data_IF_513032734254
#
_entry.id   IF_513032734254
#
_cell.length_a   1.000
_cell.length_b   1.000
_cell.length_c   1.000
_cell.angle_alpha   90.00
_cell.angle_beta   90.00
_cell.angle_gamma   90.00
#
_symmetry.space_group_name_H-M   'P 1'
#
loop_
_entity.id
_entity.type
_entity.pdbx_description
1 polymer ?
#
# COMPACT_ATOMS: atom_id res chain seq x y z
N UNK A 1 15.98 -19.44 1.34
CA UNK A 1 15.54 -18.93 -0.13
C UNK A 1 15.41 -17.98 -0.61
N UNK A 2 15.50 -17.21 -1.98
CA UNK A 2 15.27 -15.76 -2.66
C UNK A 2 14.35 -15.54 -2.25
N UNK A 3 12.89 -15.88 -2.56
CA UNK A 3 12.01 -16.15 -2.01
C UNK A 3 11.49 -15.81 -0.44
N UNK A 4 12.36 -16.25 0.56
CA UNK A 4 12.11 -15.96 1.68
C UNK A 4 12.63 -14.59 2.33
N UNK A 5 13.86 -14.06 1.83
CA UNK A 5 14.84 -13.57 1.64
C UNK A 5 14.53 -12.28 1.52
N UNK A 6 13.68 -11.94 0.53
CA UNK A 6 13.20 -10.74 -0.50
C UNK A 6 12.05 -10.50 0.51
N UNK A 7 10.75 -11.43 1.20
CA UNK A 7 10.07 -11.08 2.03
C UNK A 7 10.84 -10.77 3.65
N UNK A 8 11.44 -10.55 3.63
CA UNK A 8 12.38 -10.02 5.62
C UNK A 8 12.86 -8.60 5.03
N UNK A 9 13.58 -8.77 3.39
CA UNK A 9 13.85 -7.47 3.06
C UNK A 9 12.52 -6.64 2.98
N UNK A 10 11.63 -6.67 2.65
CA UNK A 10 10.46 -6.05 2.38
C UNK A 10 9.70 -6.04 3.83
N UNK A 11 10.24 -6.22 4.90
CA UNK A 11 9.36 -5.59 6.01
C UNK A 11 9.62 -4.58 6.32
N UNK A 12 9.39 -3.39 6.56
CA UNK A 12 9.49 -2.39 7.09
C UNK A 12 10.45 -2.59 8.43
N UNK A 13 11.43 -1.74 8.98
CA UNK A 13 12.26 -1.25 10.30
C UNK A 13 12.62 0.17 10.62
N UNK A 14 11.97 0.29 11.79
CA UNK A 14 12.13 1.78 12.89
C UNK A 14 13.36 2.05 12.48
N UNK A 15 14.06 1.29 11.97
CA UNK A 15 15.83 2.04 12.46
C UNK A 15 16.41 2.11 11.29
N UNK A 16 15.84 1.82 9.77
CA UNK A 16 16.29 1.68 8.81
C UNK A 16 15.45 3.67 8.19
N UNK A 17 16.38 4.10 7.85
CA UNK A 17 15.65 5.28 6.84
C UNK A 17 15.41 5.06 5.33
N UNK A 18 14.39 5.23 4.74
CA UNK A 18 13.93 4.55 3.09
C UNK A 18 13.11 3.48 3.16
N UNK A 19 12.38 3.24 1.82
CA UNK A 19 11.09 2.52 1.41
C UNK A 19 12.32 0.76 1.67
N UNK A 20 11.46 -0.15 2.49
CA UNK A 20 11.68 -1.81 1.91
C UNK A 20 11.71 -1.80 0.53
N UNK A 21 12.90 -2.41 0.84
CA UNK A 21 12.97 -3.60 -0.96
C UNK A 21 11.74 -4.20 -1.15
N UNK A 22 11.14 -4.00 -2.46
CA UNK A 22 10.05 -4.34 -3.18
C UNK A 22 10.55 -5.59 -3.76
N UNK A 23 9.73 -7.23 -3.50
CA UNK A 23 9.90 -7.90 -4.32
C UNK A 23 9.84 -7.50 -5.88
N UNK A 24 10.64 -8.19 -7.00
CA UNK A 24 10.76 -7.98 -8.16
C UNK A 24 9.16 -9.00 -8.72
N UNK A 25 8.57 -8.62 -9.76
CA UNK A 25 7.51 -9.36 -10.24
C UNK A 25 6.38 -9.41 -10.14
N UNK A 26 5.52 -9.57 -10.80
CA UNK A 26 3.95 -10.35 -10.23
C UNK A 26 3.63 -12.13 -9.46
N UNK A 27 2.41 -12.10 -8.99
CA UNK A 27 2.74 -13.35 -8.58
C UNK A 27 2.24 -13.86 -9.57
N UNK A 28 2.33 -15.24 -9.91
CA UNK A 28 1.74 -16.41 -10.87
C UNK A 28 0.13 -16.47 -10.59
N UNK A 29 -0.35 -16.62 -11.88
CA UNK A 29 -2.23 -16.91 -11.93
C UNK A 29 -2.21 -17.54 -10.75
N UNK A 30 -3.55 -18.08 -9.69
CA UNK A 30 -3.87 -19.15 -9.62
C UNK A 30 -3.97 -20.73 -10.34
N UNK A 31 -3.59 -21.38 -10.03
CA UNK A 31 -4.06 -22.69 -10.78
C UNK A 31 -2.73 -22.92 -11.84
N UNK A 32 -1.44 -22.10 -12.18
CA UNK A 32 -0.27 -22.14 -13.30
C UNK A 32 0.31 -23.27 -12.63
N UNK A 33 0.58 -24.14 -13.10
CA UNK A 33 1.45 -24.85 -13.09
C UNK A 33 2.57 -24.80 -13.31
N UNK A 34 3.98 -25.28 -12.62
CA UNK A 34 5.15 -24.94 -13.05
C UNK A 34 6.17 -26.17 -13.05
N UNK A 35 6.89 -26.94 -13.78
CA UNK A 35 7.69 -27.94 -13.53
C UNK A 35 8.76 -27.67 -12.37
N UNK A 36 9.54 -26.39 -12.81
CA UNK A 36 10.51 -26.21 -12.06
C UNK A 36 10.17 -24.97 -10.63
N UNK A 37 10.73 -24.59 -10.39
CA UNK A 37 11.00 -23.76 -9.18
C UNK A 37 9.71 -22.30 -9.06
N UNK A 38 8.73 -22.63 -8.49
CA UNK A 38 7.16 -21.70 -8.64
C UNK A 38 8.13 -20.07 -8.78
N UNK A 39 9.62 -20.09 -7.96
CA UNK A 39 10.23 -18.51 -8.09
C UNK A 39 10.66 -17.78 -8.91
N UNK A 40 11.17 -19.03 -10.21
CA UNK A 40 12.04 -18.74 -11.02
C UNK A 40 12.07 -17.52 -11.88
N UNK A 41 10.93 -17.01 -12.17
CA UNK A 41 10.83 -16.18 -13.12
C UNK A 41 11.10 -14.70 -12.15
N UNK A 42 10.37 -14.47 -10.87
CA UNK A 42 11.02 -13.38 -10.20
C UNK A 42 12.67 -13.50 -9.26
N UNK A 43 13.22 -14.93 -9.51
CA UNK A 43 14.78 -15.05 -8.69
C UNK A 43 15.64 -14.40 -9.58
N UNK A 44 16.34 -13.55 -8.68
CA UNK A 44 17.40 -12.59 -9.45
C UNK A 44 18.19 -13.60 -9.66
N UNK A 45 18.51 -15.18 -8.93
CA UNK A 45 19.52 -16.17 -8.70
C UNK A 45 19.16 -17.30 -9.14
N UNK A 46 18.11 -17.07 -10.28
CA UNK A 46 17.82 -18.39 -10.91
C UNK A 46 18.60 -18.39 -12.29
N UNK A 47 18.58 -20.08 -12.46
CA UNK A 47 19.39 -20.68 -13.27
C UNK A 47 18.43 -21.53 -14.37
N UNK A 48 18.76 -22.14 -15.56
CA UNK A 48 18.00 -23.04 -15.83
C UNK A 48 17.48 -24.26 -15.57
N UNK A 49 18.33 -25.00 -14.44
CA UNK A 49 18.00 -26.25 -13.86
C UNK A 49 16.90 -25.50 -12.75
N UNK A 50 16.60 -23.83 -12.54
CA UNK A 50 15.25 -23.69 -11.66
C UNK A 50 14.69 -23.90 -12.81
N UNK A 51 14.05 -24.19 -13.77
CA UNK A 51 13.32 -23.35 -14.68
C UNK A 51 12.49 -25.06 -15.13
N UNK A 52 13.33 -25.93 -15.04
CA UNK A 52 13.09 -27.17 -15.36
C UNK A 52 12.69 -27.98 -14.27
N UNK A 53 13.32 -28.09 -13.56
CA UNK A 53 13.61 -28.97 -11.77
C UNK A 53 13.00 -28.12 -10.76
N UNK A 54 12.41 -28.78 -10.15
CA UNK A 54 11.69 -28.59 -8.50
C UNK A 54 13.46 -29.25 -7.77
N UNK A 55 13.45 -28.29 -6.95
CA UNK A 55 14.53 -28.26 -5.79
C UNK A 55 14.02 -29.33 -4.90
N UNK A 56 14.67 -30.33 -4.17
CA UNK A 56 14.37 -31.05 -3.27
C UNK A 56 14.61 -30.43 -1.74
N UNK A 57 13.59 -30.88 -0.83
CA UNK A 57 13.98 -30.18 0.73
C UNK A 57 15.54 -30.67 1.23
N UNK A 58 16.65 -30.08 1.59
CA UNK A 58 17.31 -30.05 1.81
C UNK A 58 17.73 -29.65 3.35
N UNK A 59 17.88 -30.35 4.39
CA UNK A 59 18.54 -29.60 5.71
C UNK A 59 20.18 -29.24 5.64
N UNK A 60 19.94 -27.87 5.66
CA UNK A 60 21.40 -27.33 6.59
C UNK A 60 21.59 -27.11 7.78
N UNK A 61 23.01 -28.41 7.76
CA UNK A 61 22.96 -28.25 9.70
C UNK A 61 23.65 -26.67 10.47
N UNK A 62 24.66 -26.47 9.43
CA UNK A 62 24.88 -25.35 9.97
C UNK A 62 24.09 -24.08 10.19
N UNK A 63 23.20 -23.98 9.20
CA UNK A 63 21.70 -23.16 9.30
C UNK A 63 20.80 -23.30 10.17
N UNK A 64 21.21 -24.49 10.80
CA UNK A 64 19.87 -25.55 11.32
C UNK A 64 18.43 -24.98 10.59
N UNK A 65 18.13 -24.99 9.77
CA UNK A 65 17.03 -25.20 8.66
C UNK A 65 17.09 -25.72 7.50
N UNK A 66 15.86 -26.13 7.00
CA UNK A 66 15.64 -26.63 5.52
C UNK A 66 15.44 -25.39 4.78
N UNK A 67 16.19 -25.74 3.38
CA UNK A 67 15.66 -24.98 1.99
C UNK A 67 15.32 -25.78 1.07
N UNK A 68 14.69 -25.52 0.12
CA UNK A 68 14.35 -25.96 -1.56
C UNK A 68 14.75 -24.93 -2.44
N UNK A 69 16.01 -24.81 -2.72
CA UNK A 69 16.71 -23.89 -3.78
C UNK A 69 18.46 -24.57 -3.99
N UNK A 70 18.26 -24.47 -5.47
CA UNK A 70 19.82 -24.82 -5.73
C UNK A 70 20.86 -23.89 -5.62
N UNK A 71 20.07 -22.68 -5.34
CA UNK A 71 21.33 -21.92 -5.34
C UNK A 71 21.37 -20.64 -3.72
N UNK A 72 20.89 -21.58 -2.82
CA UNK A 72 21.08 -20.76 -1.42
C UNK A 72 22.05 -20.23 -0.79
N UNK A 73 22.96 -20.94 -1.10
CA UNK A 73 24.68 -20.99 -0.77
C UNK A 73 25.18 -19.28 -1.71
N UNK A 74 24.74 -19.32 -2.98
CA UNK A 74 24.82 -17.89 -3.46
C UNK A 74 24.18 -16.70 -2.44
N UNK A 75 23.13 -16.72 -2.36
CA UNK A 75 22.45 -15.72 -1.41
C UNK A 75 23.33 -15.42 0.18
N UNK A 76 24.00 -16.41 0.37
CA UNK A 76 24.81 -16.34 1.77
C UNK A 76 25.85 -15.37 1.30
N UNK A 77 26.10 -15.72 0.24
CA UNK A 77 27.44 -14.83 0.33
C UNK A 77 27.39 -13.23 -0.18
N UNK A 78 26.09 -12.86 -0.58
CA UNK A 78 25.57 -11.08 -1.28
C UNK A 78 25.25 -11.07 0.19
N UNK A 79 24.67 -12.28 0.93
CA UNK A 79 24.25 -11.24 2.15
C UNK A 79 25.17 -10.85 3.08
N UNK A 80 26.70 -11.24 3.05
CA UNK A 80 27.93 -11.12 3.70
C UNK A 80 28.08 -9.42 3.03
N UNK A 81 27.98 -9.84 1.77
CA UNK A 81 29.12 -8.23 1.01
C UNK A 81 27.83 -7.18 1.20
N UNK A 82 26.78 -6.97 1.47
CA UNK A 82 25.39 -5.64 1.49
C UNK A 82 25.45 -5.36 2.59
N UNK A 83 26.43 -5.37 3.87
CA UNK A 83 25.99 -4.67 5.08
C UNK A 83 26.86 -3.76 5.73
N UNK A 84 27.10 -3.20 4.28
CA UNK A 84 28.26 -2.16 4.61
C UNK A 84 27.73 -0.41 4.23
N UNK A 85 26.55 -0.13 3.46
CA UNK A 85 26.37 0.90 2.87
C UNK A 85 24.96 1.64 3.27
N UNK A 86 24.85 1.85 4.43
CA UNK A 86 23.57 2.58 4.51
C UNK A 86 24.06 4.52 4.95
N UNK A 87 23.60 4.78 3.83
CA UNK A 87 23.88 6.19 4.36
C UNK A 87 22.58 7.09 4.53
N UNK A 88 22.55 7.68 5.78
CA UNK A 88 21.19 8.54 5.91
C UNK A 88 21.23 9.60 4.81
N UNK A 89 20.28 10.21 4.21
CA UNK A 89 20.15 11.27 3.48
C UNK A 89 19.30 11.89 3.95
N UNK A 90 19.71 12.83 5.10
CA UNK A 90 18.84 13.73 5.98
C UNK A 90 18.79 14.87 5.27
N UNK A 91 17.63 15.22 3.96
CA UNK A 91 17.69 16.20 3.15
C UNK A 91 16.65 17.07 4.36
N UNK A 92 17.06 18.29 4.99
CA UNK A 92 16.42 19.52 4.97
C UNK A 92 15.25 19.52 4.24
N UNK A 93 14.16 19.24 4.71
CA UNK A 93 12.91 19.49 3.96
C UNK A 93 12.42 21.09 4.22
N UNK A 94 12.54 21.32 3.73
CA UNK A 94 11.59 22.90 4.15
C UNK A 94 10.12 22.16 4.64
N UNK A 95 9.48 22.97 5.33
CA UNK A 95 7.94 22.61 6.39
C UNK A 95 7.13 23.10 5.41
N UNK A 96 6.29 22.18 4.14
CA UNK A 96 5.54 23.11 3.18
C UNK A 96 5.03 21.90 3.84
N UNK A 97 3.85 22.36 4.98
CA UNK A 97 2.28 20.88 4.91
C UNK A 97 1.53 20.88 4.05
N UNK A 98 1.36 19.94 3.30
CA UNK A 98 0.30 19.87 2.29
C UNK A 98 -1.09 19.29 2.98
N UNK A 99 -1.09 17.76 3.79
CA UNK A 99 -2.04 17.12 4.42
C UNK A 99 -1.47 17.48 5.82
N UNK A 100 -2.63 17.43 6.64
CA UNK A 100 -2.92 17.29 8.17
C UNK A 100 -4.18 17.25 8.93
N UNK A 101 -4.33 15.80 9.36
CA UNK A 101 -5.03 15.17 10.22
C UNK A 101 -4.74 15.44 11.50
N UNK A 102 -5.92 16.06 12.27
CA UNK A 102 -6.05 16.44 13.89
C UNK A 102 -6.98 15.73 13.99
N UNK A 103 -7.20 15.11 15.80
CA UNK A 103 -7.96 14.52 16.25
C UNK A 103 -8.94 13.74 15.36
N UNK A 104 -8.61 12.84 13.91
CA UNK A 104 -9.41 12.21 13.56
C UNK A 104 -9.59 10.50 13.70
N UNK A 105 -11.11 10.57 14.34
CA UNK A 105 -11.41 9.28 14.74
C UNK A 105 -12.88 8.71 13.46
N UNK A 106 -12.81 7.70 13.00
CA UNK A 106 -13.55 7.15 11.78
C UNK A 106 -14.32 5.80 12.61
N UNK A 107 -15.50 5.36 12.12
CA UNK A 107 -15.94 4.42 12.25
C UNK A 107 -16.74 4.02 11.32
N UNK A 108 -17.44 2.67 10.90
CA UNK A 108 -17.52 1.79 9.97
C UNK A 108 -19.52 1.59 10.15
N UNK A 109 -19.38 2.48 11.61
CA UNK A 109 -21.21 2.04 11.09
C UNK A 109 -21.60 2.52 10.19
N UNK A 110 -22.82 1.81 9.57
CA UNK A 110 -23.60 2.38 8.87
C UNK A 110 -25.04 2.56 9.88
N UNK A 111 -25.05 3.69 10.11
CA UNK A 111 -26.30 4.87 9.99
C UNK A 111 -27.37 3.90 9.52
N UNK A 112 -28.01 3.21 10.18
CA UNK A 112 -29.32 2.68 9.84
C UNK A 112 -30.21 3.80 9.62
N UNK A 113 -30.52 3.70 8.35
CA UNK A 113 -31.55 5.11 8.23
C UNK A 113 -33.07 5.09 9.12
N UNK A 114 -33.11 4.39 10.38
CA UNK A 114 -33.95 4.49 11.17
C UNK A 114 -33.32 5.22 12.22
N UNK A 115 -31.68 5.19 12.45
CA UNK A 115 -31.17 5.96 13.71
C UNK A 115 -31.18 7.44 13.35
N UNK A 116 -30.87 7.93 12.10
CA UNK A 116 -30.80 9.15 11.51
C UNK A 116 -32.56 9.70 11.42
N UNK A 117 -33.26 8.72 11.85
CA UNK A 117 -34.94 9.38 11.77
C UNK A 117 -34.79 9.82 13.79
N UNK A 118 -34.42 9.38 14.40
CA UNK A 118 -34.26 8.99 15.82
C UNK A 118 -33.76 9.73 16.16
N UNK A 119 -32.31 10.49 15.51
CA UNK A 119 -31.68 11.08 16.25
C UNK A 119 -30.43 10.48 17.53
N UNK A 120 -30.73 8.70 17.46
CA UNK A 120 -30.04 8.36 18.15
C UNK A 120 -28.60 7.76 17.43
N UNK A 121 -27.85 8.82 18.30
CA UNK A 121 -26.37 8.33 18.57
C UNK A 121 -26.34 7.08 19.11
N UNK A 122 -25.87 6.03 18.23
CA UNK A 122 -25.35 4.88 18.70
C UNK A 122 -23.89 4.89 18.92
N UNK A 123 -23.53 5.10 19.80
CA UNK A 123 -22.25 4.89 20.64
C UNK A 123 -21.05 4.04 19.80
N UNK A 124 -20.67 3.82 18.52
CA UNK A 124 -20.05 2.66 18.05
C UNK A 124 -18.59 3.70 18.74
N UNK A 125 -17.92 2.62 19.07
CA UNK A 125 -16.58 2.72 19.45
C UNK A 125 -15.58 3.04 18.20
N UNK A 126 -15.29 3.96 17.55
CA UNK A 126 -14.59 4.28 16.66
C UNK A 126 -13.30 2.96 15.94
N UNK A 127 -13.38 2.21 14.82
CA UNK A 127 -12.15 1.54 14.10
C UNK A 127 -11.21 2.37 14.70
N UNK A 128 -10.74 3.81 13.91
CA UNK A 128 -9.82 4.08 14.80
C UNK A 128 -10.30 5.67 15.08
N UNK A 129 -8.84 5.72 16.25
CA UNK A 129 -8.79 6.80 17.02
C UNK A 129 -8.11 7.88 17.42
N UNK A 130 -8.48 9.27 17.26
CA UNK A 130 -7.43 10.16 17.77
C UNK A 130 -6.02 10.08 17.02
N UNK A 131 -6.40 9.74 15.40
CA UNK A 131 -5.57 10.02 14.68
C UNK A 131 -4.75 11.44 14.70
N UNK A 132 -3.24 11.81 14.49
CA UNK A 132 -2.98 13.33 13.89
C UNK A 132 -1.42 12.84 13.03
N UNK A 133 -1.17 13.09 12.07
CA UNK A 133 -0.32 13.20 10.82
C UNK A 133 -0.46 13.91 10.11
N UNK A 134 1.32 14.49 10.09
CA UNK A 134 1.38 15.90 8.93
C UNK A 134 2.21 15.64 8.28
N UNK A 135 1.52 15.72 6.54
CA UNK A 135 2.76 15.17 5.57
C UNK A 135 2.98 16.76 4.86
N UNK A 136 4.27 16.63 4.42
CA UNK A 136 4.60 18.09 4.14
C UNK A 136 4.93 17.18 2.60
N UNK A 137 4.74 18.19 1.28
CA UNK A 137 5.43 18.44 -0.25
C UNK A 137 6.44 17.82 -0.50
N UNK A 138 6.18 16.66 -1.09
CA UNK A 138 7.42 16.08 -1.50
C UNK A 138 8.28 15.12 -0.59
N UNK A 139 6.74 14.10 0.54
CA UNK A 139 7.45 13.54 1.85
C UNK A 139 6.40 12.43 1.53
N UNK A 140 7.34 10.75 1.51
CA UNK A 140 6.41 9.62 1.52
C UNK A 140 6.68 9.29 2.95
N UNK A 141 4.95 8.62 3.53
CA UNK A 141 4.86 8.31 5.11
C UNK A 141 4.01 7.07 4.61
N UNK A 142 4.62 5.88 5.33
CA UNK A 142 4.61 5.08 5.34
C UNK A 142 3.83 4.10 7.06
N UNK A 143 2.53 4.07 6.74
CA UNK A 143 1.70 3.26 7.72
C UNK A 143 1.69 1.85 7.57
N UNK A 144 2.52 2.04 9.15
CA UNK A 144 2.69 0.49 9.41
C UNK A 144 2.11 0.09 10.31
N UNK A 145 1.81 -1.58 10.35
CA UNK A 145 0.67 -2.31 11.67
C UNK A 145 0.07 -3.55 11.00
N UNK A 146 -0.62 -4.17 11.68
CA UNK A 146 -1.10 -5.57 11.69
C UNK A 146 -2.06 -5.60 10.69
N UNK A 147 -2.67 -6.67 10.24
CA UNK A 147 -3.91 -6.69 9.08
C UNK A 147 -5.15 -6.61 10.63
N UNK A 148 -6.13 -5.21 9.75
CA UNK A 148 -7.11 -4.77 10.88
C UNK A 148 -7.05 -3.70 11.69
N UNK A 149 -5.97 -3.03 11.32
CA UNK A 149 -5.16 -1.84 12.33
C UNK A 149 -5.74 -0.19 11.82
N UNK A 150 -6.12 -0.29 10.92
CA UNK A 150 -6.77 0.77 10.26
C UNK A 150 -6.30 1.54 9.05
N UNK A 151 -5.19 0.61 9.02
CA UNK A 151 -4.17 1.62 7.50
C UNK A 151 -5.47 2.15 6.50
N UNK A 152 -6.03 1.11 6.43
CA UNK A 152 -6.72 1.28 4.88
C UNK A 152 -8.42 2.32 4.84
N UNK A 153 -8.43 2.51 6.57
CA UNK A 153 -9.46 3.29 7.05
C UNK A 153 -8.98 4.68 6.55
N UNK A 154 -7.78 4.88 7.55
CA UNK A 154 -7.55 6.03 7.21
C UNK A 154 -7.37 5.99 5.62
N UNK A 155 -6.63 6.10 4.97
CA UNK A 155 -6.50 6.57 3.80
C UNK A 155 -7.89 6.23 2.75
N UNK A 156 -8.52 5.74 2.93
CA UNK A 156 -9.84 5.68 2.52
C UNK A 156 -10.52 6.85 3.28
N UNK A 157 -10.34 7.50 4.67
CA UNK A 157 -10.91 9.01 4.49
C UNK A 157 -10.07 9.92 3.99
N UNK A 158 -9.13 9.94 3.99
CA UNK A 158 -8.26 10.73 3.41
C UNK A 158 -8.69 11.13 2.14
N UNK A 159 -9.09 10.14 1.56
CA UNK A 159 -10.02 9.95 0.08
C UNK A 159 -11.33 10.34 -0.24
N UNK A 160 -12.01 10.40 1.17
CA UNK A 160 -13.28 10.73 1.26
C UNK A 160 -14.37 9.61 0.86
N UNK A 161 -13.74 8.26 1.04
CA UNK A 161 -14.48 7.67 0.68
C UNK A 161 -15.48 6.79 2.02
N UNK A 162 -14.61 7.39 3.61
CA UNK A 162 -14.87 6.93 4.78
C UNK A 162 -15.54 8.40 5.13
N UNK A 163 -16.33 8.54 6.13
CA UNK A 163 -16.38 10.10 7.09
C UNK A 163 -16.01 9.72 8.03
N UNK A 164 -15.15 10.54 8.36
CA UNK A 164 -14.66 10.85 10.03
C UNK A 164 -15.83 11.34 10.82
N UNK A 165 -16.12 10.54 12.35
CA UNK A 165 -16.40 10.69 13.10
C UNK A 165 -16.14 12.51 13.74
N UNK A 166 -15.08 12.34 13.72
CA UNK A 166 -14.63 13.55 14.91
C UNK A 166 -13.52 14.02 13.94
N UNK A 167 -12.63 15.02 14.47
CA UNK A 167 -11.74 15.57 13.30
C UNK A 167 -11.64 16.40 12.66
N UNK A 168 -10.59 17.08 12.33
CA UNK A 168 -10.40 17.56 10.68
C UNK A 168 -9.20 17.41 9.62
N UNK A 169 -10.14 16.87 8.51
CA UNK A 169 -8.72 16.87 7.29
C UNK A 169 -8.29 18.25 6.70
N UNK A 170 -7.28 18.45 6.75
CA UNK A 170 -6.96 20.05 5.95
C UNK A 170 -5.82 19.20 4.40
N UNK A 171 -5.81 20.03 3.68
CA UNK A 171 -5.12 19.99 2.40
C UNK A 171 -4.41 21.23 1.57
N UNK A 172 -3.18 21.56 1.54
CA UNK A 172 -3.23 22.50 0.94
C UNK A 172 -3.03 24.03 1.72
N UNK A 173 -2.31 24.05 3.44
CA UNK A 173 -2.57 24.39 4.15
C UNK A 173 -3.50 24.65 4.88
N UNK A 174 -4.63 25.74 4.80
CA UNK A 174 -5.90 25.47 6.02
C UNK A 174 -6.78 24.73 5.23
N UNK A 175 -6.99 24.66 4.14
CA UNK A 175 -8.49 24.16 3.90
C UNK A 175 -8.77 22.78 3.99
N UNK A 176 -9.89 22.82 4.78
CA UNK A 176 -10.41 21.67 5.23
C UNK A 176 -11.32 20.57 4.14
N UNK A 177 -10.88 19.77 3.96
CA UNK A 177 -11.96 18.88 3.08
C UNK A 177 -13.03 18.23 3.74
N UNK A 178 -14.23 17.74 2.64
CA UNK A 178 -14.92 17.86 3.17
C UNK A 178 -15.43 16.44 3.34
N UNK A 179 -15.94 15.68 4.63
CA UNK A 179 -15.72 14.51 4.78
C UNK A 179 -16.94 13.58 3.96
N UNK A 180 -17.52 13.99 3.04
CA UNK A 180 -18.83 13.73 2.07
C UNK A 180 -17.90 13.90 0.92
N UNK A 181 -17.64 12.46 0.14
CA UNK A 181 -17.00 12.86 -1.43
C UNK A 181 -18.11 13.84 -1.73
N UNK A 182 -19.14 13.73 -2.07
CA UNK A 182 -20.31 13.95 -2.85
C UNK A 182 -20.44 15.66 -2.87
N UNK A 183 -19.21 16.58 -2.06
CA UNK A 183 -18.96 17.83 -1.27
C UNK A 183 -17.64 18.41 -1.78
N UNK A 184 -17.28 16.98 -1.84
CA UNK A 184 -15.49 17.66 -2.83
C UNK A 184 -15.59 18.35 -4.03
N UNK A 185 -15.22 19.33 -3.96
CA UNK A 185 -14.46 19.86 -5.51
C UNK A 185 -13.92 19.44 -6.22
N UNK A 186 -14.38 19.32 -7.40
CA UNK A 186 -13.25 18.48 -8.69
C UNK A 186 -11.46 18.83 -8.03
N UNK A 187 -11.13 19.82 -7.84
CA UNK A 187 -9.83 20.09 -7.25
C UNK A 187 -9.06 19.44 -6.67
N UNK A 188 -10.24 18.79 -5.70
CA UNK A 188 -9.71 18.30 -4.34
C UNK A 188 -9.99 16.86 -4.75
N UNK A 189 -10.54 16.65 -5.59
CA UNK A 189 -11.05 14.61 -6.19
C UNK A 189 -9.42 14.70 -6.83
N UNK A 190 -9.34 15.76 -7.90
CA UNK A 190 -8.21 15.17 -9.02
C UNK A 190 -6.71 15.01 -8.01
N UNK A 191 -6.42 16.33 -7.08
CA UNK A 191 -5.39 16.60 -5.92
C UNK A 191 -4.88 14.89 -5.32
N UNK A 192 -6.50 14.45 -4.77
CA UNK A 192 -5.84 13.46 -4.12
C UNK A 192 -6.21 12.00 -4.54
N UNK A 193 -5.84 11.17 -5.02
CA UNK A 193 -5.77 10.02 -5.56
C UNK A 193 -5.53 8.93 -4.81
N UNK A 194 -6.28 7.75 -5.13
CA UNK A 194 -5.99 6.68 -4.05
C UNK A 194 -5.84 5.52 -5.51
N UNK A 195 -4.97 4.95 -5.08
CA UNK A 195 -4.29 3.39 -5.52
C UNK A 195 -4.72 2.32 -4.41
N UNK A 196 -5.88 1.74 -4.79
CA UNK A 196 -6.13 0.30 -4.36
C UNK A 196 -5.32 -1.15 -4.49
N UNK A 197 -5.13 -1.99 -3.02
CA UNK A 197 -4.41 -2.91 -3.06
C UNK A 197 -4.17 -3.82 -4.49
N UNK A 198 -5.55 -3.84 -4.77
CA UNK A 198 -6.37 -4.76 -6.05
C UNK A 198 -6.86 -3.92 -7.21
N UNK A 199 -5.77 -3.71 -8.02
CA UNK A 199 -5.93 -2.54 -8.92
C UNK A 199 -7.47 -3.37 -9.72
N UNK A 200 -7.34 -4.33 -10.17
CA UNK A 200 -8.29 -4.96 -11.05
C UNK A 200 -9.38 -5.36 -10.89
N UNK A 201 -9.60 -4.94 -9.24
CA UNK A 201 -11.06 -4.74 -8.74
C UNK A 201 -11.68 -3.31 -8.41
N UNK A 202 -10.82 -2.31 -8.98
CA UNK A 202 -11.16 -1.34 -9.02
C UNK A 202 -11.67 -0.71 -10.18
N UNK A 203 -11.28 -1.31 -11.48
CA UNK A 203 -11.66 -1.00 -12.22
C UNK A 203 -13.04 -1.84 -13.30
N UNK A 204 -13.88 -1.60 -14.20
CA UNK A 204 -15.59 -1.95 -14.77
C UNK A 204 -14.63 -3.00 -15.80
N UNK A 205 -14.85 -4.28 -15.39
CA UNK A 205 -14.56 -5.38 -16.51
C UNK A 205 -15.38 -5.17 -17.92
N UNK A 206 -16.43 -4.66 -17.69
CA UNK A 206 -17.17 -4.46 -19.32
C UNK A 206 -16.90 -2.96 -19.68
N UNK A 207 -16.23 -2.42 -19.51
CA UNK A 207 -15.50 -1.22 -19.73
C UNK A 207 -13.99 -1.47 -20.74
N UNK A 208 -14.20 -1.09 -21.73
CA UNK A 208 -12.94 -0.69 -22.63
C UNK A 208 -12.12 0.03 -22.35
N UNK A 209 -10.79 -0.35 -22.82
CA UNK A 209 -9.14 0.16 -22.01
C UNK A 209 -9.96 1.93 -22.46
N UNK A 210 -10.13 2.13 -23.68
CA UNK A 210 -10.12 3.57 -24.01
C UNK A 210 -11.71 4.30 -23.03
N UNK A 211 -12.34 4.17 -23.07
CA UNK A 211 -13.61 4.01 -21.70
C UNK A 211 -12.86 4.37 -20.63
N UNK A 212 -11.81 3.74 -19.96
CA UNK A 212 -11.22 3.44 -18.88
C UNK A 212 -10.74 4.49 -18.20
N UNK A 213 -9.38 5.19 -19.74
CA UNK A 213 -8.65 6.51 -20.05
C UNK A 213 -9.68 7.17 -19.92
N UNK A 214 -10.63 7.71 -20.45
CA UNK A 214 -10.95 8.85 -21.00
C UNK A 214 -11.53 9.56 -20.12
N UNK A 215 -12.90 8.12 -19.13
CA UNK A 215 -13.78 8.66 -17.86
C UNK A 215 -12.43 10.11 -16.87
N UNK A 216 -11.18 9.83 -16.43
CA UNK A 216 -10.98 10.64 -16.11
C UNK A 216 -10.57 11.73 -16.00
N UNK A 217 -10.17 12.16 -17.95
CA UNK A 217 -10.15 13.14 -18.57
C UNK A 217 -11.30 13.75 -19.25
N UNK A 218 -12.15 13.12 -18.88
CA UNK A 218 -13.65 14.24 -19.29
C UNK A 218 -13.48 14.36 -17.54
N UNK A 219 -14.18 13.47 -16.69
CA UNK A 219 -14.41 14.38 -15.37
C UNK A 219 -13.78 15.37 -14.89
N UNK A 220 -11.47 15.46 -15.01
CA UNK A 220 -11.39 16.28 -14.49
C UNK A 220 -10.84 17.51 -15.28
N UNK A 221 -11.07 17.43 -16.53
CA UNK A 221 -10.65 18.53 -17.25
C UNK A 221 -11.63 18.47 -18.65
N UNK A 222 -12.92 18.04 -18.61
CA UNK A 222 -13.91 18.69 -19.39
C UNK A 222 -13.44 18.16 -20.62
N UNK A 223 -12.51 16.70 -20.92
CA UNK A 223 -12.42 16.63 -22.65
C UNK A 223 -13.66 15.75 -23.07
N UNK A 224 -13.71 15.99 -23.90
CA UNK A 224 -14.85 14.66 -24.87
C UNK A 224 -14.07 14.32 -25.68
N UNK A 225 -13.38 13.21 -26.06
CA UNK A 225 -12.81 12.58 -27.20
C UNK A 225 -13.65 12.95 -28.58
N UNK A 226 -13.63 13.89 -29.16
CA UNK A 226 -13.85 13.22 -30.80
C UNK A 226 -13.14 11.90 -31.13
#
# INVERSE_FOLDING_TARGET
>A
HPYTYGLLKSIPKLSLAGLPDSMPGSQPQPGTKKKGCSFYDRCNLAEDKCKINSPDLEYISELKTSVRCFNYKKLIKQKSENQSNIKRNEKNIKVNEILNLTDVSISYAKQKLLDQILNKITDTNPTVKDINIDINKGETIALVGESGSGKSTILKSIAGLLRTKEGKIKFDKDRVLSNDLKKRNSSDLRAIQLIFQNPDESLNPNHTVEEILAQPLKLYFGLSGE
#
